data_IF_799721688098
#
_entry.id   IF_799721688098
#
_cell.length_a   1.000
_cell.length_b   1.000
_cell.length_c   1.000
_cell.angle_alpha   90.00
_cell.angle_beta   90.00
_cell.angle_gamma   90.00
#
_symmetry.space_group_name_H-M   'P 1'
#
loop_
_entity.id
_entity.type
_entity.pdbx_description
1 polymer ?
#
# COMPACT_ATOMS: atom_id res chain seq x y z
N UNK A 1 2.84 5.36 -7.92
CA UNK A 1 2.20 6.69 -8.70
C UNK A 1 2.40 6.35 -9.83
N UNK A 2 2.77 5.59 -10.66
CA UNK A 2 2.14 5.21 -11.77
C UNK A 2 1.54 4.20 -12.32
N UNK A 3 1.13 3.37 -11.12
CA UNK A 3 -0.22 2.51 -11.43
C UNK A 3 -1.52 3.75 -10.96
N UNK A 4 -1.39 4.67 -10.24
CA UNK A 4 -2.55 5.40 -9.74
C UNK A 4 -1.94 6.64 -11.07
N UNK A 5 -1.45 6.77 -11.55
CA UNK A 5 -1.35 7.86 -12.71
C UNK A 5 -2.14 7.32 -14.14
N UNK A 6 -1.54 5.91 -14.08
CA UNK A 6 -2.28 5.01 -15.26
C UNK A 6 -3.82 4.60 -15.42
N UNK A 7 -4.64 4.40 -14.12
CA UNK A 7 -6.00 4.69 -13.91
C UNK A 7 -6.86 5.43 -14.71
N UNK A 8 -6.23 7.09 -14.49
CA UNK A 8 -7.20 7.98 -15.03
C UNK A 8 -7.48 8.10 -16.38
N UNK A 9 -6.55 7.62 -17.38
CA UNK A 9 -6.81 7.55 -18.51
C UNK A 9 -7.85 6.44 -18.99
N UNK A 10 -7.64 5.67 -18.88
CA UNK A 10 -8.69 4.15 -18.48
C UNK A 10 -9.97 4.44 -18.19
N UNK A 11 -10.18 5.28 -16.96
CA UNK A 11 -11.54 5.67 -16.65
C UNK A 11 -12.43 6.71 -17.53
N UNK A 12 -11.39 7.70 -17.84
CA UNK A 12 -11.99 8.40 -19.46
C UNK A 12 -12.35 7.96 -20.48
N UNK A 13 -11.65 6.54 -20.76
CA UNK A 13 -11.88 6.27 -22.17
C UNK A 13 -13.06 5.33 -22.00
N UNK A 14 -13.74 5.31 -21.07
CA UNK A 14 -14.94 4.20 -20.46
C UNK A 14 -14.52 2.84 -20.85
N UNK A 15 -13.41 2.23 -20.89
CA UNK A 15 -12.54 1.14 -21.26
C UNK A 15 -12.64 0.24 -19.55
N UNK A 16 -13.07 -0.74 -19.50
CA UNK A 16 -12.97 -1.53 -18.32
C UNK A 16 -11.53 -2.06 -17.58
N UNK A 17 -11.19 -1.25 -16.89
CA UNK A 17 -10.21 -2.05 -16.31
C UNK A 17 -9.58 -3.06 -16.11
N UNK A 18 -8.47 -3.69 -16.38
CA UNK A 18 -8.62 -4.98 -16.29
C UNK A 18 -7.80 -5.10 -15.05
N UNK A 19 -8.60 -6.38 -14.46
CA UNK A 19 -8.86 -7.07 -13.34
C UNK A 19 -7.37 -7.35 -12.29
N UNK A 20 -6.25 -7.16 -13.57
CA UNK A 20 -4.85 -7.53 -13.00
C UNK A 20 -4.67 -6.59 -12.17
N UNK A 21 -5.26 -5.23 -13.01
CA UNK A 21 -4.76 -3.43 -12.71
C UNK A 21 -5.34 -2.91 -11.62
N UNK A 22 -6.71 -3.55 -10.96
CA UNK A 22 -7.29 -3.30 -10.20
C UNK A 22 -6.92 -3.91 -8.85
N UNK A 23 -6.03 -5.13 -9.15
CA UNK A 23 -5.52 -6.49 -8.20
C UNK A 23 -4.09 -5.12 -7.67
N UNK A 24 -3.42 -5.04 -8.54
CA UNK A 24 -1.93 -4.53 -8.96
C UNK A 24 -2.09 -3.05 -7.51
N UNK A 25 -3.28 -2.10 -8.18
CA UNK A 25 -3.40 -1.10 -7.31
C UNK A 25 -4.40 -1.24 -5.68
N UNK A 26 -4.84 -2.11 -5.66
CA UNK A 26 -5.20 -2.27 -4.28
C UNK A 26 -4.10 -3.07 -3.62
N UNK A 27 -2.75 -3.70 -4.07
CA UNK A 27 -1.67 -4.55 -3.03
C UNK A 27 -0.95 -3.20 -3.16
N UNK A 28 -0.86 -2.07 -3.75
CA UNK A 28 0.16 -0.48 -3.64
C UNK A 28 -0.71 -0.09 -2.53
N UNK A 29 -2.05 0.15 -2.69
CA UNK A 29 -2.75 0.77 -1.49
C UNK A 29 -2.68 -0.11 -0.62
N UNK A 30 -3.08 -1.21 0.07
CA UNK A 30 -2.57 -1.74 1.00
C UNK A 30 -0.61 -1.32 1.98
N UNK A 31 -0.50 -1.40 0.70
CA UNK A 31 1.45 -1.30 1.18
C UNK A 31 1.61 0.32 1.87
N UNK A 32 0.90 1.35 0.39
CA UNK A 32 1.01 2.87 1.10
C UNK A 32 0.16 2.52 2.71
N UNK A 33 -0.72 2.50 2.92
CA UNK A 33 -1.21 2.40 4.18
C UNK A 33 -0.27 1.98 5.60
N UNK A 34 0.24 0.37 5.32
CA UNK A 34 1.27 0.28 6.20
C UNK A 34 2.41 1.47 6.21
N UNK A 35 2.91 1.52 5.30
CA UNK A 35 3.99 2.59 5.33
C UNK A 35 4.06 3.82 6.18
N UNK A 36 2.82 4.66 5.36
CA UNK A 36 1.81 5.11 6.59
C UNK A 36 2.01 5.48 7.92
N UNK A 37 1.04 4.52 8.29
CA UNK A 37 1.10 4.04 9.80
C UNK A 37 2.73 3.73 10.37
N UNK A 38 3.23 2.85 10.00
CA UNK A 38 4.88 2.70 9.94
C UNK A 38 5.55 3.58 10.30
N UNK A 39 5.53 4.44 9.73
CA UNK A 39 6.46 5.70 9.98
C UNK A 39 6.24 6.67 10.88
N UNK A 40 4.67 7.27 10.71
CA UNK A 40 3.97 7.73 12.10
C UNK A 40 4.28 7.26 13.00
N UNK A 41 3.84 6.15 13.07
CA UNK A 41 4.11 5.37 14.57
C UNK A 41 5.19 4.87 15.46
N UNK A 42 6.28 4.19 14.48
CA UNK A 42 7.36 3.50 14.42
C UNK A 42 8.70 4.06 14.33
N UNK A 43 9.15 4.96 13.53
CA UNK A 43 10.22 5.91 13.13
C UNK A 43 9.99 7.45 12.66
N UNK A 44 9.03 8.15 13.55
CA UNK A 44 8.90 9.65 12.94
C UNK A 44 10.45 10.59 12.93
N UNK A 45 10.17 11.10 12.11
CA UNK A 45 11.62 12.21 11.89
C UNK A 45 12.51 11.50 11.26
N UNK A 46 12.87 9.64 11.39
CA UNK A 46 13.87 9.12 11.18
C UNK A 46 14.60 9.14 9.48
N UNK A 47 13.98 10.17 9.12
CA UNK A 47 14.51 10.39 7.50
C UNK A 47 15.19 11.45 7.06
N UNK A 48 16.12 11.38 5.96
CA UNK A 48 16.87 12.44 6.07
C UNK A 48 16.05 13.33 4.98
N UNK A 49 15.11 13.39 4.66
CA UNK A 49 14.39 14.04 3.67
C UNK A 49 13.91 15.71 5.00
N UNK A 50 14.06 16.81 4.04
CA UNK A 50 12.72 17.34 4.59
C UNK A 50 11.56 17.23 4.94
N UNK A 51 11.23 17.81 6.14
CA UNK A 51 9.84 17.62 6.81
C UNK A 51 9.02 17.48 5.83
N UNK A 52 8.11 18.72 5.39
CA UNK A 52 7.28 19.34 4.28
C UNK A 52 7.38 17.65 3.11
N UNK A 53 8.49 17.25 2.75
CA UNK A 53 8.57 15.85 2.24
C UNK A 53 8.39 14.85 3.13
N UNK A 54 8.89 14.50 4.00
CA UNK A 54 7.80 13.28 5.13
C UNK A 54 6.34 13.46 4.96
N UNK A 55 6.10 14.22 5.62
CA UNK A 55 4.34 14.48 5.19
C UNK A 55 4.21 14.25 3.99
N UNK A 56 4.38 14.51 3.08
CA UNK A 56 3.53 14.50 1.54
C UNK A 56 3.66 12.95 1.61
N UNK A 57 4.91 12.19 1.87
CA UNK A 57 5.20 11.17 1.29
C UNK A 57 4.49 9.98 2.01
N UNK A 58 4.41 10.08 3.57
CA UNK A 58 4.34 9.30 4.52
C UNK A 58 2.63 9.44 5.28
N UNK A 59 1.95 10.86 4.84
CA UNK A 59 0.80 11.45 5.20
C UNK A 59 -0.01 11.77 3.49
N UNK A 60 0.18 12.34 3.56
CA UNK A 60 -0.72 13.25 2.61
C UNK A 60 -1.24 12.04 1.26
N UNK A 61 -0.02 11.20 0.76
CA UNK A 61 -0.16 10.18 -0.64
C UNK A 61 -0.60 9.25 -0.11
N UNK A 62 -0.69 8.71 1.34
CA UNK A 62 -1.23 7.55 2.15
C UNK A 62 -2.57 7.97 1.91
N UNK A 63 -3.30 9.24 2.29
CA UNK A 63 -4.43 9.22 2.63
C UNK A 63 -5.42 9.40 0.93
N UNK A 64 -4.37 9.84 0.24
CA UNK A 64 -5.15 10.47 -1.13
C UNK A 64 -5.42 8.95 -1.36
N UNK A 65 -4.55 7.90 -1.85
CA UNK A 65 -4.38 6.81 -2.23
C UNK A 65 -5.61 5.96 -1.56
N UNK A 66 -5.81 6.05 -0.48
CA UNK A 66 -7.17 5.60 0.98
C UNK A 66 -8.33 6.10 0.11
N UNK A 67 -8.38 7.26 -0.01
CA UNK A 67 -9.82 8.08 -0.07
C UNK A 67 -9.70 7.98 -1.85
N UNK A 68 -9.37 7.41 -2.81
CA UNK A 68 -9.44 7.45 -3.95
C UNK A 68 -10.26 5.69 -4.22
N UNK A 69 -8.82 4.75 -3.34
CA UNK A 69 -9.80 3.45 -3.22
C UNK A 69 -10.84 3.28 -2.27
N UNK A 70 -11.24 4.45 -1.77
CA UNK A 70 -12.93 4.00 -0.87
C UNK A 70 -13.48 4.76 -1.64
N UNK A 71 -13.56 6.17 -2.58
CA UNK A 71 -14.39 7.09 -3.10
C UNK A 71 -14.98 6.47 -4.98
N UNK A 72 -13.89 5.61 -5.30
CA UNK A 72 -13.90 5.54 -6.79
C UNK A 72 -14.34 4.08 -7.02
N UNK A 73 -15.79 4.19 -6.79
CA UNK A 73 -16.11 3.07 -7.12
C UNK A 73 -16.36 2.24 -8.83
N UNK A 74 -14.94 2.39 -9.57
CA UNK A 74 -14.81 1.30 -11.04
C UNK A 74 -13.97 0.48 -10.55
N UNK A 75 -13.68 -0.38 -9.55
CA UNK A 75 -12.94 -1.35 -9.37
C UNK A 75 -13.65 -2.93 -9.11
N UNK A 76 -13.30 -3.98 -9.88
CA UNK A 76 -13.85 -4.87 -9.37
C UNK A 76 -13.76 -5.92 -7.82
N UNK A 77 -14.51 -6.29 -7.49
CA UNK A 77 -14.05 -6.84 -6.45
C UNK A 77 -12.89 -7.50 -5.92
N UNK A 78 -12.19 -7.38 -5.08
CA UNK A 78 -10.91 -7.94 -5.07
C UNK A 78 -11.29 -9.51 -4.49
N UNK A 79 -10.80 -10.76 -5.15
CA UNK A 79 -11.27 -12.46 -5.15
C UNK A 79 -9.91 -12.55 -3.69
N UNK A 80 -10.47 -13.31 -2.48
CA UNK A 80 -9.65 -13.66 -1.17
C UNK A 80 -8.54 -14.13 -1.06
N UNK A 81 -8.59 -14.92 -2.80
CA UNK A 81 -7.69 -16.51 -2.68
C UNK A 81 -6.88 -15.62 -3.30
N UNK A 82 -6.74 -14.40 -3.75
CA UNK A 82 -5.37 -13.77 -4.25
C UNK A 82 -4.49 -12.92 -2.76
N UNK A 83 -5.20 -12.74 -1.82
CA UNK A 83 -4.80 -12.01 -0.63
C UNK A 83 -3.43 -12.73 -0.22
N UNK A 84 -2.83 -13.12 -0.62
CA UNK A 84 -1.47 -14.11 -0.07
C UNK A 84 -0.24 -12.77 -1.19
N UNK A 85 -1.04 -12.57 -2.42
CA UNK A 85 0.13 -11.80 -3.26
C UNK A 85 0.55 -10.59 -2.44
N UNK A 86 0.07 -10.60 -1.29
CA UNK A 86 0.91 -9.30 -0.32
C UNK A 86 2.29 -9.19 0.33
N UNK A 87 2.06 -10.80 0.48
CA UNK A 87 3.75 -11.19 1.23
C UNK A 87 4.52 -11.25 0.54
N UNK A 88 5.02 -11.42 -0.71
CA UNK A 88 6.11 -11.76 -1.63
C UNK A 88 7.24 -10.52 -1.69
N UNK A 89 6.53 -9.63 -1.93
CA UNK A 89 7.26 -8.21 -1.63
C UNK A 89 7.86 -8.01 -0.01
N UNK A 90 7.26 -7.78 0.64
CA UNK A 90 7.79 -7.81 1.83
C UNK A 90 8.72 -8.60 2.60
N UNK A 91 8.50 -9.88 2.28
CA UNK A 91 9.48 -11.02 2.41
C UNK A 91 11.00 -10.91 1.65
N UNK A 92 10.75 -10.72 0.06
CA UNK A 92 11.62 -10.31 -0.45
C UNK A 92 12.67 -8.94 0.18
N UNK A 93 11.59 -7.90 0.58
CA UNK A 93 12.75 -7.21 0.74
C UNK A 93 13.18 -6.97 2.25
N UNK A 94 11.98 -7.70 2.75
CA UNK A 94 12.95 -7.73 4.22
C UNK A 94 14.34 -8.60 4.10
N UNK A 95 14.85 -10.05 3.70
CA UNK A 95 15.54 -10.69 3.19
C UNK A 95 16.66 -9.63 2.99
N UNK A 96 16.75 -8.80 1.98
CA UNK A 96 17.46 -7.77 1.51
C UNK A 96 18.13 -7.24 2.77
N UNK A 97 16.92 -6.66 3.23
CA UNK A 97 17.43 -5.11 3.96
C UNK A 97 18.33 -5.74 5.61
N UNK A 98 17.54 -7.47 5.91
CA UNK A 98 18.61 -8.23 7.03
C UNK A 98 19.65 -8.47 6.44
N UNK A 99 20.12 -8.81 5.15
CA UNK A 99 21.15 -9.55 4.34
C UNK A 99 21.93 -7.78 4.38
N UNK A 100 21.77 -6.76 4.24
CA UNK A 100 22.02 -5.74 4.05
C UNK A 100 22.96 -5.40 5.55
N UNK A 101 22.03 -5.35 6.56
CA UNK A 101 22.56 -4.96 7.85
C UNK A 101 23.38 -6.13 8.53
N UNK A 102 23.42 -7.14 8.06
CA UNK A 102 24.86 -7.58 7.96
C UNK A 102 26.09 -7.54 7.76
N UNK A 103 25.50 -7.19 6.23
CA UNK A 103 26.73 -6.50 5.41
C UNK A 103 27.96 -5.89 5.83
N UNK A 104 27.08 -4.72 5.47
CA UNK A 104 27.06 -3.46 5.33
C UNK A 104 26.88 -2.63 6.57
N UNK A 105 25.99 -3.09 7.74
CA UNK A 105 25.23 -2.38 9.17
C UNK A 105 24.06 -1.62 8.42
N UNK A 106 24.11 -1.29 6.91
CA UNK A 106 22.63 -0.42 6.83
C UNK A 106 21.11 -1.16 6.58
N UNK A 107 20.41 -0.55 7.97
CA UNK A 107 19.07 -0.52 7.91
C UNK A 107 18.67 0.24 7.78
N UNK A 108 17.17 0.55 6.85
CA UNK A 108 16.59 1.56 6.92
C UNK A 108 15.92 2.38 8.03
N UNK A 109 15.63 1.33 9.38
CA UNK A 109 14.66 1.53 10.27
C UNK A 109 15.26 0.64 11.39
N UNK A 110 15.95 1.58 12.56
CA UNK A 110 16.58 1.15 13.67
C UNK A 110 16.14 0.15 14.49
N UNK A 111 14.34 -0.78 14.14
CA UNK A 111 13.76 -1.37 14.91
C UNK A 111 14.36 -2.81 14.04
N UNK A 112 14.37 -2.39 12.51
CA UNK A 112 15.26 -4.08 12.31
C UNK A 112 16.46 -4.10 12.53
N UNK A 113 17.17 -3.71 13.44
CA UNK A 113 18.70 -4.00 13.69
C UNK A 113 18.69 -5.18 14.11
N UNK A 114 19.51 -6.34 14.09
CA UNK A 114 19.84 -7.60 14.81
C UNK A 114 20.95 -7.41 16.21
N UNK A 115 21.67 -6.02 15.97
CA UNK A 115 21.55 -6.02 17.13
C UNK A 115 20.99 -5.79 18.52
N UNK A 116 19.52 -5.81 18.52
CA UNK A 116 18.83 -5.24 19.41
C UNK A 116 18.44 -6.80 20.20
N UNK A 117 18.71 -8.16 19.45
CA UNK A 117 18.33 -9.17 19.71
C UNK A 117 17.72 -9.85 18.57
N UNK A 118 17.60 -10.90 18.72
CA UNK A 118 16.59 -11.93 17.75
C UNK A 118 15.00 -11.71 18.13
N UNK A 119 14.86 -12.04 19.59
CA UNK A 119 13.40 -11.22 19.89
C UNK A 119 12.81 -10.31 19.46
N UNK A 120 13.61 -8.80 19.44
CA UNK A 120 13.25 -7.78 19.22
C UNK A 120 12.72 -8.22 17.83
N UNK A 121 13.80 -8.49 16.71
CA UNK A 121 13.63 -8.56 15.49
C UNK A 121 12.49 -9.47 15.20
N UNK A 122 12.15 -10.85 15.93
CA UNK A 122 10.97 -11.30 15.36
C UNK A 122 9.78 -10.58 14.84
N UNK A 123 9.81 -9.92 16.72
CA UNK A 123 8.51 -9.80 16.79
C UNK A 123 8.31 -8.04 15.83
N UNK A 124 9.06 -7.55 15.63
CA UNK A 124 8.83 -6.43 14.73
C UNK A 124 8.42 -7.14 13.56
N UNK A 125 9.42 -8.18 13.15
CA UNK A 125 9.01 -8.82 11.64
C UNK A 125 7.62 -8.91 11.52
N UNK A 126 7.33 -10.07 12.71
CA UNK A 126 5.74 -10.35 12.83
C UNK A 126 5.01 -9.20 13.13
N UNK A 127 5.40 -8.42 13.44
CA UNK A 127 4.51 -7.14 13.18
C UNK A 127 4.45 -6.27 12.27
N UNK A 128 5.17 -6.37 11.27
CA UNK A 128 5.62 -5.59 9.75
C UNK A 128 4.19 -6.75 9.14
N UNK A 129 4.54 -7.80 9.19
CA UNK A 129 3.30 -9.18 8.37
C UNK A 129 2.04 -9.06 8.94
N UNK A 130 1.89 -9.15 9.75
CA UNK A 130 0.64 -8.31 10.54
C UNK A 130 0.01 -6.92 10.17
N UNK A 131 0.69 -6.21 10.34
CA UNK A 131 0.21 -4.91 9.60
C UNK A 131 0.45 -5.02 8.16
N UNK A 132 0.65 -5.86 7.25
CA UNK A 132 0.82 -5.71 6.06
C UNK A 132 -1.25 -6.88 5.26
N UNK A 133 -0.90 -7.58 6.51
CA UNK A 133 -1.89 -8.48 6.05
C UNK A 133 -3.43 -7.48 6.44
N UNK A 134 -3.38 -7.06 7.80
CA UNK A 134 -4.57 -5.59 8.10
C UNK A 134 -4.94 -5.62 7.09
N UNK A 135 -3.75 -4.07 6.34
CA UNK A 135 -4.25 -2.89 5.38
C UNK A 135 -4.78 -3.82 4.30
N UNK A 136 -4.16 -5.35 3.85
CA UNK A 136 -4.86 -5.98 2.91
C UNK A 136 -6.10 -6.34 3.27
N UNK A 137 -6.87 -7.20 4.24
CA UNK A 137 -8.28 -7.57 4.66
C UNK A 137 -8.59 -6.29 4.74
N UNK A 138 -8.66 -4.80 5.34
CA UNK A 138 -8.97 -3.57 4.93
C UNK A 138 -9.58 -3.22 3.33
N UNK A 139 -8.40 -3.54 2.48
CA UNK A 139 -8.45 -3.22 1.39
C UNK A 139 -9.53 -4.13 0.53
N UNK A 140 -9.37 -5.09 0.48
CA UNK A 140 -10.16 -6.11 0.17
C UNK A 140 -11.30 -6.01 0.57
N UNK A 141 -11.84 -5.74 1.71
CA UNK A 141 -13.54 -5.69 2.11
C UNK A 141 -13.78 -4.15 1.87
N UNK A 142 -12.98 -3.38 1.79
CA UNK A 142 -13.32 -1.81 1.45
C UNK A 142 -13.72 -1.89 -0.36
N UNK A 143 -12.95 -3.01 -1.37
CA UNK A 143 -13.53 -3.32 -2.06
C UNK A 143 -15.13 -3.93 -2.73
N UNK A 144 -15.82 -4.05 -1.63
CA UNK A 144 -16.48 -4.61 -1.87
C UNK A 144 -17.93 -3.18 -1.71
N UNK A 145 -17.24 -2.33 -1.24
CA UNK A 145 -18.38 -1.47 -0.89
C UNK A 145 -18.46 -0.83 -2.11
N UNK A 146 -19.68 0.27 -2.73
CA UNK A 146 -20.05 0.75 -3.89
C UNK A 146 -19.28 2.10 -3.82
N UNK A 147 -18.38 2.16 -4.32
CA UNK A 147 -17.97 3.97 -3.99
C UNK A 147 -18.65 4.84 -5.31
N UNK A 148 -19.08 5.96 -5.20
CA UNK A 148 -19.42 6.72 -6.15
C UNK A 148 -19.00 6.41 -7.59
N UNK A 149 -19.87 5.84 -8.29
CA UNK A 149 -19.93 5.47 -10.11
C UNK A 149 -20.07 6.60 -10.75
N UNK A 150 -18.82 7.52 -11.41
CA UNK A 150 -18.38 8.25 -12.26
C UNK A 150 -19.08 7.79 -13.67
N UNK A 151 -20.01 6.73 -14.06
CA UNK A 151 -20.71 6.99 -15.16
C UNK A 151 -22.20 7.68 -15.00
N UNK A 152 -21.59 9.30 -15.69
CA UNK A 152 -23.09 10.10 -16.46
C UNK A 152 -23.82 9.17 -16.91
N UNK A 153 -25.16 9.17 -16.47
CA UNK A 153 -26.03 8.80 -17.40
C UNK A 153 -25.92 9.40 -18.61
N UNK A 154 -25.58 8.80 -19.43
CA UNK A 154 -25.58 8.56 -20.83
C UNK A 154 -27.01 8.39 -21.36
N UNK A 155 -28.23 9.07 -20.65
CA UNK A 155 -29.39 9.16 -21.32
C UNK A 155 -28.99 9.08 -23.29
N UNK A 156 -30.09 8.09 -23.90
CA UNK A 156 -29.68 8.25 -25.43
C UNK A 156 -31.05 9.13 -25.16
N UNK A 157 -31.08 10.18 -26.09
CA UNK A 157 -31.94 11.36 -26.47
C UNK A 157 -32.14 10.57 -27.74
N UNK A 158 -33.65 9.97 -27.51
CA UNK A 158 -34.69 9.63 -28.47
C UNK A 158 -34.51 10.46 -29.49
#
# INVERSE_FOLDING_TARGET
ALVLIGSGPLVTTGRSVPSWFALLRGIVTAYLLVVGVIYNVLVPGTGSAPPWVSVLLHVVFPLLVALDWLLIGDRPRLPWSRLWMLVPYPLIWLVLVLWRGVTDGWVPSGFLLPARGLGSLMLNVLGLLVAVLLAGVLVWTASRFRGVSLRENASPLG
#
